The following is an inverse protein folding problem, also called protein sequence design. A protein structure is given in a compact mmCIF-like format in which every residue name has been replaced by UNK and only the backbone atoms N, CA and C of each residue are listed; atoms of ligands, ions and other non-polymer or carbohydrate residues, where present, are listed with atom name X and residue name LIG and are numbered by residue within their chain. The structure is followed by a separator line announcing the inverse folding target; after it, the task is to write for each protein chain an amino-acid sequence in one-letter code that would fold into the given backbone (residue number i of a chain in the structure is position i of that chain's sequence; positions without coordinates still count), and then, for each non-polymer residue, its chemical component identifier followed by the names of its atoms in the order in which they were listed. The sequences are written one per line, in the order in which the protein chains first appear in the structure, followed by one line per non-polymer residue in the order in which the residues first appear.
data_IF_842587047213
#
_entry.id   IF_842587047213
#
_cell.length_a   1.000
_cell.length_b   1.000
_cell.length_c   1.000
_cell.angle_alpha   90.00
_cell.angle_beta   90.00
_cell.angle_gamma   90.00
#
_symmetry.space_group_name_H-M   'P 1'
#
loop_
_entity.id
_entity.type
_entity.pdbx_description
1 polymer ?
#
# COMPACT_ATOMS: atom_id res chain seq x y z
N UNK A 1 43.69 8.86 -41.16
CA UNK A 1 42.36 9.29 -41.55
C UNK A 1 41.94 9.11 -43.00
N UNK A 2 40.98 8.18 -43.37
CA UNK A 2 39.39 7.98 -42.65
C UNK A 2 38.61 7.91 -41.67
N UNK A 3 37.43 8.20 -41.10
CA UNK A 3 36.59 8.95 -41.66
C UNK A 3 35.23 8.45 -40.97
N UNK A 4 34.78 9.23 -40.10
CA UNK A 4 33.90 8.95 -39.40
C UNK A 4 32.42 8.78 -40.02
N UNK A 5 31.87 7.98 -39.70
CA UNK A 5 30.44 7.86 -40.38
C UNK A 5 29.41 8.08 -38.98
N UNK A 6 28.68 9.13 -39.30
CA UNK A 6 27.61 9.24 -38.55
C UNK A 6 26.30 8.36 -39.07
N UNK A 7 25.85 7.55 -37.61
CA UNK A 7 24.57 7.13 -38.56
C UNK A 7 23.72 7.75 -37.85
N UNK A 8 22.83 8.61 -38.29
CA UNK A 8 21.46 8.85 -38.54
C UNK A 8 20.48 8.07 -37.84
N UNK A 9 20.01 8.23 -36.76
CA UNK A 9 18.44 7.93 -36.39
C UNK A 9 17.24 8.19 -37.18
N UNK A 10 16.59 7.76 -38.07
CA UNK A 10 15.73 7.69 -38.61
C UNK A 10 14.36 8.05 -37.58
N UNK A 11 13.98 9.01 -37.80
CA UNK A 11 12.32 9.53 -36.89
C UNK A 11 11.35 9.30 -37.60
N UNK A 12 10.11 8.53 -36.80
CA UNK A 12 9.16 8.14 -36.87
C UNK A 12 7.89 8.99 -36.65
N UNK A 13 8.35 9.96 -37.29
CA UNK A 13 6.95 11.37 -36.80
C UNK A 13 5.19 10.70 -36.85
N UNK A 14 4.95 10.62 -35.70
CA UNK A 14 3.64 9.75 -35.50
C UNK A 14 2.54 11.37 -35.98
N UNK A 15 1.90 10.85 -36.54
CA UNK A 15 0.42 11.90 -36.76
C UNK A 15 -0.81 11.27 -36.35
N UNK A 16 -1.75 12.38 -35.12
CA UNK A 16 -2.16 11.88 -34.55
C UNK A 16 -3.68 12.54 -34.47
N UNK A 17 -4.85 12.40 -34.40
CA UNK A 17 -6.26 13.16 -34.09
C UNK A 17 -7.19 12.68 -33.18
N UNK A 18 -7.93 13.91 -32.79
CA UNK A 18 -8.69 13.72 -31.62
C UNK A 18 -9.59 14.41 -31.22
N UNK A 19 -10.97 14.34 -31.09
CA UNK A 19 -11.84 14.99 -30.50
C UNK A 19 -12.31 14.99 -28.91
N UNK A 20 -12.42 16.52 -28.48
CA UNK A 20 -12.43 16.60 -27.00
C UNK A 20 -13.52 16.21 -26.35
N UNK A 21 -13.76 15.31 -25.13
CA UNK A 21 -14.75 15.34 -23.97
C UNK A 21 -14.63 16.22 -23.24
N UNK A 22 -15.39 16.72 -22.31
CA UNK A 22 -15.29 17.99 -21.72
C UNK A 22 -15.24 18.08 -20.01
N UNK A 23 -14.74 19.26 -19.81
CA UNK A 23 -14.52 18.97 -18.18
C UNK A 23 -15.82 18.62 -17.56
N UNK A 24 -15.51 18.48 -16.21
CA UNK A 24 -16.48 18.52 -15.14
C UNK A 24 -15.83 19.16 -13.62
N UNK A 25 -15.92 19.80 -12.85
CA UNK A 25 -15.74 20.20 -11.91
C UNK A 25 -16.45 19.18 -10.35
N UNK A 26 -15.90 19.34 -9.30
CA UNK A 26 -15.44 18.67 -8.36
C UNK A 26 -16.46 19.59 -6.70
N UNK A 27 -17.63 18.82 -6.32
CA UNK A 27 -18.37 19.82 -5.38
C UNK A 27 -17.57 19.06 -3.89
N UNK A 28 -17.89 19.98 -2.75
CA UNK A 28 -16.63 19.63 -1.61
C UNK A 28 -17.34 19.08 -0.79
N UNK A 29 -16.66 18.73 0.64
CA UNK A 29 -16.78 17.90 1.73
C UNK A 29 -17.48 18.87 2.91
N UNK A 30 -18.59 18.10 3.77
CA UNK A 30 -19.15 18.66 4.94
C UNK A 30 -18.83 18.28 6.23
N UNK A 31 -18.40 19.24 7.40
CA UNK A 31 -19.04 18.70 8.62
C UNK A 31 -19.75 19.70 9.11
N UNK A 32 -20.74 18.76 9.75
CA UNK A 32 -21.63 19.90 11.21
C UNK A 32 -22.08 19.45 12.22
N UNK A 33 -21.47 20.05 13.65
CA UNK A 33 -22.30 19.54 14.57
C UNK A 33 -23.26 20.29 15.08
N UNK A 34 -24.15 19.16 16.09
CA UNK A 34 -25.28 19.88 16.36
C UNK A 34 -25.93 18.92 17.73
N UNK A 35 -26.14 19.36 19.00
CA UNK A 35 -26.36 19.01 19.94
C UNK A 35 -28.00 19.97 20.44
N UNK A 36 -28.97 18.73 21.13
CA UNK A 36 -29.43 19.15 22.20
C UNK A 36 -30.86 19.75 22.36
N UNK A 37 -31.83 19.50 23.20
CA UNK A 37 -33.17 19.92 23.75
C UNK A 37 -34.16 20.09 22.94
N UNK A 38 -35.35 20.22 23.31
CA UNK A 38 -35.96 19.86 24.75
C UNK A 38 -37.63 20.09 24.34
N UNK A 39 -38.67 19.07 25.49
CA UNK A 39 -39.88 19.23 25.95
C UNK A 39 -40.95 18.80 25.57
N UNK A 40 -41.84 18.23 25.64
CA UNK A 40 -43.37 18.18 25.22
C UNK A 40 -43.51 17.18 26.47
N UNK A 41 -45.41 17.98 26.59
CA UNK A 41 -45.84 16.95 27.75
C UNK A 41 -47.51 17.26 27.49
N UNK A 42 -47.78 16.10 28.92
CA UNK A 42 -49.91 16.43 29.34
C UNK A 42 -50.33 15.49 28.62
N UNK A 43 -51.17 14.69 28.66
CA UNK A 43 -51.87 14.91 30.07
C UNK A 43 -53.39 13.43 30.49
N UNK A 44 -53.46 13.03 31.61
CA UNK A 44 -54.94 12.27 32.00
C UNK A 44 -54.87 10.89 31.38
N UNK A 45 -55.83 10.22 32.47
CA UNK A 45 -56.08 10.72 33.65
C UNK A 45 -55.99 9.36 34.93
N UNK A 46 -57.04 9.82 36.30
CA UNK A 46 -56.79 9.14 37.33
C UNK A 46 -58.27 8.58 37.76
N UNK A 47 -58.82 7.82 38.72
CA UNK A 47 -58.27 7.85 40.51
C UNK A 47 -58.56 6.28 40.86
N UNK A 48 -58.92 6.13 41.99
CA UNK A 48 -58.05 6.06 43.02
C UNK A 48 -58.22 4.83 44.37
N UNK A 49 -57.25 5.06 45.09
CA UNK A 49 -57.51 4.30 46.51
C UNK A 49 -57.33 3.25 47.49
N UNK A 50 -56.85 3.38 48.34
CA UNK A 50 -56.36 2.62 49.65
C UNK A 50 -57.09 1.53 50.20
N UNK A 51 -56.79 0.28 50.99
CA UNK A 51 -56.54 0.13 52.42
C UNK A 51 -56.03 -1.03 52.99
N UNK A 52 -55.06 -1.17 53.57
CA UNK A 52 -54.91 -2.38 54.75
C UNK A 52 -55.23 -3.81 54.57
N UNK A 53 -53.97 -4.65 55.05
CA UNK A 53 -54.14 -5.70 56.21
C UNK A 53 -53.78 -7.22 55.96
N UNK A 54 -52.90 -7.74 56.72
CA UNK A 54 -52.93 -9.15 57.38
C UNK A 54 -53.50 -10.71 56.87
N UNK A 55 -52.30 -11.60 57.06
CA UNK A 55 -52.63 -12.62 58.12
C UNK A 55 -51.20 -13.41 57.76
N UNK A 56 -51.19 -14.61 58.50
CA UNK A 56 -49.91 -15.74 58.30
C UNK A 56 -50.70 -17.10 58.39
N UNK A 57 -49.90 -18.10 57.82
CA UNK A 57 -50.22 -19.78 58.24
C UNK A 57 -48.58 -20.66 58.56
N UNK A 58 -48.52 -21.50 59.34
CA UNK A 58 -47.47 -22.09 60.32
C UNK A 58 -46.48 -22.74 58.96
N UNK A 59 -45.58 -23.33 60.04
CA UNK A 59 -44.40 -24.14 59.34
C UNK A 59 -44.24 -25.93 59.43
N UNK A 60 -43.19 -26.35 58.29
CA UNK A 60 -41.87 -27.57 58.98
C UNK A 60 -41.24 -27.96 58.29
N UNK A 61 -40.02 -27.95 58.20
CA UNK A 61 -39.15 -29.57 58.42
C UNK A 61 -37.67 -28.94 58.76
N UNK A 62 -36.67 -29.11 59.48
CA UNK A 62 -35.47 -29.40 59.97
C UNK A 62 -34.60 -28.99 58.71
N UNK A 63 -33.44 -28.78 59.44
CA UNK A 63 -32.52 -28.17 58.52
C UNK A 63 -30.83 -28.23 59.34
N UNK A 64 -29.73 -28.88 58.70
CA UNK A 64 -29.27 -29.43 59.42
C UNK A 64 -27.83 -28.47 59.88
N UNK A 65 -26.95 -28.72 60.45
CA UNK A 65 -26.08 -28.15 61.30
C UNK A 65 -25.16 -27.11 60.97
N UNK A 66 -25.38 -25.70 61.81
CA UNK A 66 -25.10 -24.46 61.03
C UNK A 66 -23.34 -24.78 61.25
N UNK A 67 -22.61 -25.54 62.09
CA UNK A 67 -21.31 -25.32 62.43
C UNK A 67 -20.65 -26.04 61.70
N UNK A 68 -21.10 -27.41 60.66
CA UNK A 68 -20.18 -28.20 60.10
C UNK A 68 -18.93 -27.77 59.15
N UNK A 69 -19.25 -26.82 58.77
CA UNK A 69 -17.86 -26.23 57.75
C UNK A 69 -16.58 -25.07 58.21
N UNK A 70 -15.34 -26.20 58.37
CA UNK A 70 -13.74 -25.69 58.67
C UNK A 70 -13.47 -24.70 57.47
N UNK A 71 -14.01 -23.20 57.51
CA UNK A 71 -13.69 -22.54 56.58
C UNK A 71 -12.31 -22.02 56.40
N UNK A 72 -11.23 -22.78 57.40
CA UNK A 72 -9.82 -22.62 56.76
C UNK A 72 -9.86 -23.53 55.69
N UNK A 73 -10.24 -24.83 55.14
CA UNK A 73 -9.64 -25.66 54.62
C UNK A 73 -10.09 -25.33 52.98
N UNK A 74 -10.31 -24.16 52.62
CA UNK A 74 -10.68 -23.95 51.22
C UNK A 74 -8.86 -23.97 50.84
N UNK A 75 -8.84 -24.42 49.94
CA UNK A 75 -7.50 -24.31 49.08
C UNK A 75 -7.21 -22.70 48.32
N UNK A 76 -6.36 -21.55 48.92
CA UNK A 76 -5.74 -20.18 48.55
C UNK A 76 -5.70 -20.05 47.20
N UNK A 77 -6.71 -20.32 46.38
CA UNK A 77 -6.16 -19.62 45.27
C UNK A 77 -5.29 -19.14 44.70
N UNK A 78 -3.64 -19.93 44.67
CA UNK A 78 -2.58 -18.36 44.01
C UNK A 78 -2.65 -17.19 43.14
N UNK A 79 -3.14 -16.10 43.68
CA UNK A 79 -3.24 -15.12 43.00
C UNK A 79 -1.97 -15.56 41.67
N UNK A 80 -2.19 -15.57 40.43
CA UNK A 80 -1.00 -15.15 39.33
C UNK A 80 -0.90 -14.13 39.12
N UNK A 81 0.59 -13.32 39.50
CA UNK A 81 0.61 -11.44 39.32
C UNK A 81 0.90 -11.62 38.10
N UNK A 82 0.06 -10.75 36.84
CA UNK A 82 0.29 -10.56 36.05
C UNK A 82 2.14 -10.01 35.32
N UNK A 83 1.92 -10.37 34.37
CA UNK A 83 2.88 -10.23 33.60
C UNK A 83 2.84 -9.08 33.04
N UNK A 84 3.79 -7.86 32.81
CA UNK A 84 3.81 -6.50 32.12
C UNK A 84 4.99 -5.92 30.95
N UNK A 85 4.84 -6.13 29.76
CA UNK A 85 5.86 -5.80 29.51
C UNK A 85 6.56 -4.14 29.46
N UNK A 86 7.81 -4.42 29.99
CA UNK A 86 8.57 -2.82 30.43
C UNK A 86 8.52 -1.83 29.25
N UNK A 87 7.82 -1.32 28.94
CA UNK A 87 7.56 -0.93 27.44
C UNK A 87 7.41 1.05 28.01
N UNK A 88 7.68 1.38 27.03
CA UNK A 88 8.48 3.09 27.32
C UNK A 88 6.81 3.90 28.19
N UNK A 89 6.00 3.37 28.01
CA UNK A 89 4.62 3.96 28.52
C UNK A 89 4.21 3.34 29.74
N UNK A 90 5.21 2.62 30.38
CA UNK A 90 4.69 1.62 31.36
C UNK A 90 5.19 2.81 32.82
N UNK A 91 4.36 3.26 33.67
CA UNK A 91 5.00 4.00 35.04
C UNK A 91 4.84 2.74 36.12
N UNK A 92 5.51 2.39 36.66
CA UNK A 92 5.82 1.34 38.06
C UNK A 92 6.66 2.46 39.16
N UNK A 93 6.19 1.86 40.19
CA UNK A 93 6.57 1.46 41.54
C UNK A 93 7.66 0.40 42.14
N UNK A 94 8.30 0.24 42.77
CA UNK A 94 8.89 -0.19 43.59
C UNK A 94 8.96 -0.75 44.38
N UNK A 95 8.22 -1.70 44.91
CA UNK A 95 7.51 -2.04 45.64
C UNK A 95 8.12 -2.07 47.27
N UNK A 96 9.79 -2.48 46.71
CA UNK A 96 10.69 -2.40 48.35
C UNK A 96 11.28 -1.15 48.52
N UNK A 97 11.20 0.22 47.69
CA UNK A 97 11.39 1.13 47.86
C UNK A 97 10.82 2.70 47.73
N UNK A 98 9.63 1.88 47.05
CA UNK A 98 8.42 3.37 47.21
C UNK A 98 8.88 4.23 45.93
N UNK A 99 9.80 3.88 44.85
CA UNK A 99 10.11 4.56 43.95
C UNK A 99 9.47 4.34 42.38
N UNK A 100 8.67 5.46 42.15
CA UNK A 100 8.04 5.41 40.96
C UNK A 100 8.10 6.50 39.88
N UNK A 101 8.22 5.85 38.89
CA UNK A 101 8.77 5.95 37.44
C UNK A 101 8.40 5.46 36.66
N UNK A 102 8.57 6.61 35.13
CA UNK A 102 8.32 5.54 33.70
C UNK A 102 9.37 4.76 33.34
N UNK A 103 9.37 3.84 32.84
CA UNK A 103 10.35 2.43 32.04
C UNK A 103 10.93 3.25 30.89
N UNK A 104 12.16 4.20 31.08
CA UNK A 104 13.42 4.48 30.33
C UNK A 104 14.30 3.42 29.28
N UNK A 105 14.74 2.06 30.40
CA UNK A 105 15.55 1.34 29.28
C UNK A 105 15.21 -0.25 30.02
N UNK A 106 15.17 -1.26 29.07
CA UNK A 106 14.97 -2.76 29.63
C UNK A 106 15.89 -3.55 28.83
N UNK A 107 16.90 -4.33 29.78
CA UNK A 107 17.68 -5.44 29.39
C UNK A 107 17.22 -6.49 29.51
N UNK A 108 18.06 -7.11 29.72
CA UNK A 108 17.96 -9.12 29.98
C UNK A 108 17.33 -9.08 31.49
N UNK A 109 18.06 -8.39 32.48
CA UNK A 109 17.90 -8.95 33.64
C UNK A 109 17.63 -7.55 34.75
N UNK A 110 17.40 -6.29 33.84
CA UNK A 110 16.77 -5.14 34.76
C UNK A 110 16.37 -4.04 34.11
N UNK A 111 15.42 -3.22 35.02
CA UNK A 111 14.75 -1.87 34.31
C UNK A 111 15.09 -0.69 34.58
N UNK A 112 15.34 0.04 33.87
CA UNK A 112 15.43 1.61 34.54
C UNK A 112 13.92 2.55 34.76
N UNK A 113 14.08 3.08 36.16
CA UNK A 113 12.74 4.05 35.93
C UNK A 113 13.27 4.63 35.86
N UNK A 114 12.67 6.63 36.18
CA UNK A 114 12.86 7.34 35.82
C UNK A 114 11.53 8.07 36.39
N UNK A 115 12.06 9.03 37.28
CA UNK A 115 10.60 9.56 37.86
C UNK A 115 10.37 11.41 37.75
N UNK A 116 9.45 11.83 37.88
CA UNK A 116 8.92 13.45 37.43
C UNK A 116 9.94 14.07 37.75
N UNK A 117 11.00 13.77 38.08
CA UNK A 117 12.38 14.65 38.72
C UNK A 117 13.88 14.60 37.47
N UNK A 118 13.43 13.59 36.89
CA UNK A 118 14.48 13.01 36.02
C UNK A 118 15.28 12.10 36.80
N UNK A 119 15.35 11.68 37.53
CA UNK A 119 16.08 11.21 38.32
C UNK A 119 15.82 9.39 38.31
N UNK A 120 17.15 9.03 37.94
CA UNK A 120 16.86 7.05 37.17
C UNK A 120 17.57 6.21 38.32
N UNK A 121 16.88 5.58 38.39
CA UNK A 121 17.17 3.95 39.58
C UNK A 121 16.96 2.93 38.39
N UNK A 122 17.84 1.93 38.97
CA UNK A 122 18.06 0.40 37.90
C UNK A 122 17.54 -0.54 39.32
N UNK A 123 16.41 -1.35 38.60
CA UNK A 123 15.57 -2.35 39.28
C UNK A 123 16.08 -3.68 38.67
N UNK A 124 16.24 -4.90 39.29
CA UNK A 124 15.87 -6.23 38.54
C UNK A 124 14.73 -6.84 38.07
N UNK A 125 14.50 -7.37 37.02
CA UNK A 125 13.56 -7.90 36.89
C UNK A 125 12.86 -8.94 37.77
N UNK A 126 12.56 -9.15 38.80
CA UNK A 126 12.14 -10.08 39.48
C UNK A 126 10.95 -10.02 39.53
N UNK A 127 9.92 -11.39 39.72
CA UNK A 127 8.71 -11.94 40.15
C UNK A 127 7.97 -10.90 40.80
N UNK A 128 7.06 -10.16 40.77
CA UNK A 128 5.89 -9.38 41.44
C UNK A 128 6.75 -8.02 42.58
N UNK A 129 7.81 -7.88 41.79
CA UNK A 129 8.28 -6.57 42.43
C UNK A 129 8.14 -5.02 42.20
N UNK A 130 6.85 -4.91 41.13
CA UNK A 130 6.34 -3.57 41.07
C UNK A 130 5.12 -3.70 40.95
N UNK A 131 4.61 -2.35 41.67
CA UNK A 131 3.40 -2.17 41.32
C UNK A 131 2.99 -1.25 40.55
N UNK A 132 1.55 -1.79 39.73
CA UNK A 132 1.03 -1.26 38.50
C UNK A 132 -0.31 -0.43 39.04
N UNK A 133 -0.70 0.95 38.96
CA UNK A 133 -1.50 1.21 40.10
C UNK A 133 -1.92 0.81 41.39
N UNK A 134 -0.92 0.18 42.41
CA UNK A 134 -1.29 -0.12 43.37
C UNK A 134 -1.00 -1.59 43.36
N UNK A 135 -1.20 -2.30 42.26
CA UNK A 135 -1.87 -3.72 42.17
C UNK A 135 -0.57 -4.55 41.65
N UNK A 136 0.61 -5.32 42.33
CA UNK A 136 1.34 -6.16 42.29
C UNK A 136 1.59 -6.76 40.52
N UNK A 137 2.86 -6.36 40.32
CA UNK A 137 2.99 -6.61 38.51
C UNK A 137 4.23 -7.50 38.40
N UNK A 138 4.55 -8.37 37.58
CA UNK A 138 5.92 -8.99 37.28
C UNK A 138 6.34 -7.89 35.96
N UNK A 139 7.55 -7.21 35.59
CA UNK A 139 8.16 -6.39 34.70
C UNK A 139 8.76 -7.62 33.94
N UNK A 140 8.29 -7.36 32.44
CA UNK A 140 9.35 -8.67 31.60
C UNK A 140 9.65 -7.82 30.19
N UNK A 141 10.28 -8.16 29.07
CA UNK A 141 10.81 -8.00 28.43
C UNK A 141 10.19 -7.52 27.13
N UNK A 142 9.95 -6.43 26.96
CA UNK A 142 9.26 -6.26 25.67
C UNK A 142 9.73 -7.47 24.38
N UNK A 143 8.48 -7.88 24.14
CA UNK A 143 8.85 -8.98 22.58
C UNK A 143 9.78 -8.14 21.66
N UNK A 144 10.77 -8.23 20.74
CA UNK A 144 10.87 -7.73 19.47
C UNK A 144 9.82 -7.09 18.95
N UNK A 145 9.53 -6.06 18.46
CA UNK A 145 8.11 -5.38 17.44
C UNK A 145 8.62 -6.45 15.88
N UNK A 146 7.67 -6.62 15.35
CA UNK A 146 7.46 -7.49 14.16
C UNK A 146 8.19 -6.85 13.25
N UNK A 147 9.25 -6.95 12.07
CA UNK A 147 9.54 -6.35 11.43
C UNK A 147 8.92 -5.77 10.34
N UNK A 148 8.51 -4.04 9.76
CA UNK A 148 7.52 -4.17 9.00
C UNK A 148 7.84 -4.09 7.49
N UNK A 149 6.56 -4.80 7.07
CA UNK A 149 6.57 -5.28 5.53
C UNK A 149 7.42 -4.08 4.37
N UNK A 150 8.72 -4.37 4.08
CA UNK A 150 8.95 -3.59 3.10
C UNK A 150 8.39 -4.11 1.77
N UNK A 151 7.82 -2.94 1.51
CA UNK A 151 7.48 -3.05 0.04
C UNK A 151 7.91 -1.84 -1.13
N UNK A 152 7.93 -3.00 -2.64
CA UNK A 152 8.14 -2.70 -3.48
C UNK A 152 8.29 -1.46 -4.12
N UNK A 153 8.90 -0.87 -5.36
CA UNK A 153 7.93 0.35 -5.51
C UNK A 153 6.70 0.28 -6.47
N UNK A 154 6.36 -0.71 -6.78
CA UNK A 154 4.99 -1.45 -7.59
C UNK A 154 3.84 -1.18 -6.29
N UNK A 155 4.50 -1.54 -5.49
CA UNK A 155 3.59 -1.54 -3.88
C UNK A 155 3.15 -2.78 -3.36
N UNK A 156 3.92 -3.91 -3.61
CA UNK A 156 3.93 -5.64 -3.38
C UNK A 156 4.90 -5.81 -2.38
N UNK A 157 5.27 -6.93 -1.67
CA UNK A 157 5.55 -7.40 -0.95
C UNK A 157 6.91 -7.91 -1.25
N UNK A 158 8.34 -6.69 -0.59
CA UNK A 158 9.41 -7.02 -0.99
C UNK A 158 10.04 -8.51 -0.49
N UNK A 159 10.30 -9.32 -1.77
CA UNK A 159 11.08 -10.47 -1.53
C UNK A 159 12.75 -10.29 -1.21
N UNK A 160 13.42 -10.74 -0.19
CA UNK A 160 14.88 -10.26 0.24
C UNK A 160 15.49 -11.44 0.23
N UNK A 161 17.17 -11.53 -0.37
CA UNK A 161 17.72 -12.40 -0.48
C UNK A 161 17.11 -13.58 -2.55
N UNK A 162 16.86 -12.89 -3.09
CA UNK A 162 16.16 -13.58 -4.22
C UNK A 162 17.79 -13.87 -5.02
N UNK A 163 17.84 -15.49 -5.49
CA UNK A 163 18.48 -16.48 -5.95
C UNK A 163 18.67 -15.64 -7.85
N UNK A 164 19.59 -15.29 -8.40
CA UNK A 164 19.12 -15.81 -9.89
C UNK A 164 18.11 -16.74 -10.33
N UNK A 165 17.20 -16.35 -10.98
CA UNK A 165 16.38 -17.54 -11.69
C UNK A 165 16.97 -17.50 -13.52
N UNK A 166 16.34 -18.33 -13.67
CA UNK A 166 16.02 -18.67 -15.44
C UNK A 166 14.87 -17.60 -15.42
N UNK A 167 14.91 -17.06 -16.89
CA UNK A 167 13.81 -16.36 -17.31
C UNK A 167 12.91 -17.52 -17.37
N UNK A 168 11.18 -17.29 -17.07
CA UNK A 168 9.97 -17.87 -18.12
C UNK A 168 10.61 -17.26 -19.93
N UNK A 169 9.58 -18.21 -19.86
CA UNK A 169 9.39 -18.35 -21.62
C UNK A 169 8.61 -17.00 -22.14
N UNK A 170 7.87 -16.54 -20.91
CA UNK A 170 7.00 -15.53 -21.39
C UNK A 170 7.93 -14.52 -21.13
N UNK A 171 6.94 -13.12 -22.20
CA UNK A 171 7.76 -11.75 -22.23
C UNK A 171 6.14 -10.95 -22.01
N UNK A 172 7.13 -9.63 -21.93
CA UNK A 172 6.31 -8.02 -21.74
C UNK A 172 6.93 -7.65 -22.67
N UNK A 173 6.23 -7.31 -23.69
CA UNK A 173 6.87 -5.96 -24.65
C UNK A 173 6.44 -4.44 -24.48
N UNK A 174 7.27 -3.69 -25.18
CA UNK A 174 6.94 -2.08 -24.40
C UNK A 174 7.35 -1.45 -25.90
N UNK A 175 6.73 -0.18 -26.38
CA UNK A 175 6.96 0.55 -27.24
C UNK A 175 8.71 1.06 -27.29
N UNK A 176 9.16 1.24 -26.55
CA UNK A 176 10.20 1.80 -26.36
C UNK A 176 11.02 1.42 -24.73
N UNK A 177 12.53 2.08 -25.20
CA UNK A 177 13.81 1.97 -23.71
C UNK A 177 12.96 3.49 -22.55
N UNK A 178 12.48 3.90 -22.89
CA UNK A 178 11.81 4.89 -22.22
C UNK A 178 10.78 3.77 -21.13
N UNK A 179 10.67 3.45 -21.93
CA UNK A 179 8.92 2.37 -21.24
C UNK A 179 10.04 1.11 -20.54
N UNK A 180 10.75 0.43 -21.00
CA UNK A 180 11.41 -0.43 -20.34
C UNK A 180 12.32 0.41 -18.77
N UNK A 181 12.54 1.34 -19.62
CA UNK A 181 13.39 1.81 -18.32
C UNK A 181 12.69 2.22 -16.99
N UNK A 182 11.61 3.07 -17.31
CA UNK A 182 10.08 2.62 -16.68
C UNK A 182 9.74 2.00 -15.51
N UNK A 183 9.23 0.79 -16.90
CA UNK A 183 8.82 -0.14 -16.36
C UNK A 183 10.40 -1.31 -14.87
N UNK A 184 11.52 -1.25 -15.21
CA UNK A 184 12.80 -1.85 -14.89
C UNK A 184 12.78 -1.12 -13.40
N UNK A 185 12.51 0.51 -13.37
CA UNK A 185 12.52 1.56 -12.21
C UNK A 185 11.04 1.21 -10.89
N UNK A 186 9.93 0.82 -11.71
CA UNK A 186 8.51 0.71 -10.45
C UNK A 186 8.72 -1.09 -10.55
N UNK A 187 8.77 -1.67 -11.35
CA UNK A 187 7.84 -3.40 -11.53
C UNK A 187 9.14 -4.22 -11.55
N UNK A 188 10.47 -3.87 -11.76
CA UNK A 188 11.75 -4.44 -11.58
C UNK A 188 12.15 -5.37 -10.96
N UNK A 189 11.81 -5.01 -9.98
CA UNK A 189 11.86 -6.21 -8.79
C UNK A 189 10.99 -7.25 -8.59
N UNK A 190 9.37 -7.02 -8.46
CA UNK A 190 8.62 -7.70 -9.06
C UNK A 190 8.63 -8.70 -10.51
N UNK A 191 8.81 -8.10 -11.67
CA UNK A 191 9.24 -8.84 -12.86
C UNK A 191 10.53 -10.06 -12.37
N UNK A 192 11.49 -9.27 -11.45
CA UNK A 192 12.69 -10.69 -11.18
C UNK A 192 12.01 -12.03 -10.36
N UNK A 193 11.02 -11.17 -9.22
CA UNK A 193 10.23 -12.38 -8.14
C UNK A 193 9.97 -13.78 -9.93
N UNK A 194 9.08 -12.50 -10.68
CA UNK A 194 8.23 -13.58 -11.78
C UNK A 194 9.12 -14.14 -12.21
N UNK A 195 10.26 -14.08 -12.97
CA UNK A 195 11.38 -14.06 -13.82
C UNK A 195 11.19 -13.82 -14.88
N UNK A 196 9.79 -13.03 -15.06
CA UNK A 196 9.15 -12.27 -16.66
C UNK A 196 10.33 -11.28 -17.03
N UNK A 197 10.74 -11.26 -18.00
CA UNK A 197 11.57 -10.18 -19.44
C UNK A 197 11.13 -9.38 -20.08
N UNK A 198 11.15 -7.97 -20.02
CA UNK A 198 10.47 -7.02 -20.64
C UNK A 198 11.51 -6.41 -21.76
N UNK A 199 11.09 -6.60 -22.86
CA UNK A 199 11.93 -5.93 -24.24
C UNK A 199 11.44 -4.91 -25.09
N UNK A 200 12.24 -4.20 -25.35
CA UNK A 200 11.23 -2.94 -26.23
C UNK A 200 11.25 -3.15 -27.46
N UNK A 201 10.46 -2.61 -28.30
CA UNK A 201 10.08 -3.06 -29.81
C UNK A 201 9.86 -1.59 -30.30
N UNK A 202 10.41 -1.51 -31.16
CA UNK A 202 10.74 -0.34 -32.20
C UNK A 202 9.08 0.15 -32.72
N UNK A 203 8.20 0.49 -31.34
CA UNK A 203 6.70 0.62 -32.19
C UNK A 203 5.93 -0.42 -32.62
N UNK A 204 4.85 -0.14 -32.87
CA UNK A 204 3.76 -1.04 -32.71
C UNK A 204 3.47 -1.59 -34.30
N UNK A 205 4.13 -0.52 -35.35
CA UNK A 205 3.58 -1.31 -36.65
C UNK A 205 4.28 -1.97 -37.53
N UNK A 206 5.40 -3.40 -36.66
CA UNK A 206 6.00 -4.20 -36.81
C UNK A 206 5.17 -5.64 -36.22
N UNK A 207 4.68 -5.07 -35.10
CA UNK A 207 3.50 -6.02 -34.37
C UNK A 207 3.05 -7.27 -34.57
N UNK A 208 2.95 -7.36 -35.94
CA UNK A 208 1.69 -8.82 -36.39
C UNK A 208 3.11 -9.73 -36.66
N UNK A 209 4.39 -9.27 -37.46
CA UNK A 209 5.23 -9.82 -37.37
C UNK A 209 6.35 -10.58 -36.77
N UNK A 210 6.66 -9.07 -35.57
CA UNK A 210 6.87 -9.89 -34.33
C UNK A 210 6.71 -10.85 -33.69
N UNK A 211 5.12 -10.48 -33.13
CA UNK A 211 4.10 -11.92 -32.98
C UNK A 211 4.36 -12.86 -33.44
N UNK A 212 4.28 -13.37 -34.90
CA UNK A 212 4.24 -14.55 -35.55
C UNK A 212 5.66 -15.40 -35.25
N UNK A 213 6.92 -14.32 -35.23
CA UNK A 213 8.37 -14.98 -35.19
C UNK A 213 8.01 -15.47 -33.97
N UNK A 214 7.71 -14.47 -32.52
CA UNK A 214 7.73 -14.91 -31.17
C UNK A 214 6.56 -16.80 -31.28
N UNK A 215 5.53 -16.52 -32.06
CA UNK A 215 4.48 -17.62 -31.39
C UNK A 215 4.04 -18.02 -30.10
N UNK A 216 3.39 -16.89 -29.29
CA UNK A 216 2.60 -17.40 -28.31
C UNK A 216 2.23 -18.27 -28.11
N UNK A 217 2.27 -19.04 -26.78
CA UNK A 217 1.50 -20.47 -26.62
C UNK A 217 1.29 -21.03 -25.33
N UNK A 218 1.15 -21.73 -25.02
CA UNK A 218 1.27 -22.18 -23.63
C UNK A 218 2.46 -22.61 -22.16
N UNK A 219 2.39 -21.85 -21.55
CA UNK A 219 3.65 -21.46 -20.62
C UNK A 219 4.38 -20.27 -21.36
N UNK A 220 4.18 -19.68 -22.72
CA UNK A 220 5.51 -18.31 -23.21
C UNK A 220 4.00 -17.58 -23.78
N UNK A 221 3.28 -17.22 -22.57
CA UNK A 221 2.33 -15.83 -22.87
C UNK A 221 3.18 -14.90 -23.33
N UNK A 222 2.49 -13.98 -23.92
CA UNK A 222 3.24 -12.48 -24.46
C UNK A 222 2.12 -11.69 -24.29
N UNK A 223 2.39 -10.27 -22.93
CA UNK A 223 1.97 -9.12 -22.80
C UNK A 223 2.76 -7.97 -23.95
N UNK A 224 1.97 -6.93 -24.24
CA UNK A 224 2.00 -5.59 -24.93
C UNK A 224 1.54 -4.52 -24.44
N UNK A 225 2.44 -4.02 -24.08
CA UNK A 225 2.28 -2.46 -23.75
C UNK A 225 2.43 -1.41 -24.60
N UNK A 226 1.20 -0.76 -25.39
CA UNK A 226 0.67 0.02 -25.87
C UNK A 226 1.09 1.73 -25.05
N UNK A 227 1.61 2.48 -26.18
CA UNK A 227 1.49 4.03 -26.32
C UNK A 227 -0.01 4.27 -26.85
N UNK A 228 -0.48 5.20 -26.34
CA UNK A 228 -1.77 5.85 -27.19
C UNK A 228 -2.77 5.29 -27.34
N UNK A 229 -3.80 3.88 -27.16
CA UNK A 229 -3.97 2.73 -26.93
C UNK A 229 -5.64 3.91 -26.73
N UNK A 230 -6.19 5.04 -27.56
CA UNK A 230 -7.58 5.57 -27.68
C UNK A 230 -8.64 4.65 -28.96
N UNK A 231 -9.64 4.52 -28.35
CA UNK A 231 -10.72 4.45 -29.38
C UNK A 231 -10.67 4.99 -30.88
N UNK A 232 -10.18 4.97 -32.28
CA UNK A 232 -9.74 4.70 -33.09
C UNK A 232 -8.54 5.15 -33.65
N UNK A 233 -8.02 5.18 -32.39
CA UNK A 233 -6.03 5.44 -33.19
C UNK A 233 -5.72 4.34 -33.98
N UNK A 234 -4.41 4.67 -34.53
CA UNK A 234 -3.24 3.85 -34.85
C UNK A 234 -3.18 2.62 -34.65
N UNK A 235 -2.65 3.21 -33.33
CA UNK A 235 -1.97 1.75 -32.19
C UNK A 235 -3.31 0.99 -31.77
N UNK A 236 -4.77 1.28 -31.23
CA UNK A 236 -5.96 0.50 -31.34
C UNK A 236 -6.35 -0.49 -32.54
N UNK A 237 -6.24 0.07 -33.50
CA UNK A 237 -6.33 -0.59 -35.63
C UNK A 237 -5.42 -1.47 -34.94
N UNK A 238 -4.15 -1.88 -34.49
CA UNK A 238 -2.92 -2.77 -34.82
C UNK A 238 -3.37 -3.98 -33.92
N UNK A 239 -3.55 -3.01 -32.54
CA UNK A 239 -3.79 -3.91 -31.30
C UNK A 239 -4.96 -4.93 -31.42
N UNK A 240 -6.36 -4.48 -32.32
CA UNK A 240 -7.24 -4.98 -32.64
C UNK A 240 -7.01 -6.62 -33.54
N UNK A 241 -6.45 -6.02 -35.26
CA UNK A 241 -5.68 -6.89 -35.86
C UNK A 241 -4.95 -7.88 -35.73
N UNK A 242 -3.71 -7.72 -34.82
CA UNK A 242 -3.12 -8.60 -34.13
C UNK A 242 -3.71 -9.56 -33.30
N UNK A 243 -5.19 -9.41 -32.04
CA UNK A 243 -5.57 -10.27 -31.40
C UNK A 243 -6.56 -10.73 -32.20
N UNK A 244 -7.12 -10.75 -33.43
CA UNK A 244 -7.90 -11.09 -34.03
C UNK A 244 -6.94 -12.32 -35.24
N UNK A 245 -5.83 -12.06 -35.17
CA UNK A 245 -5.20 -13.02 -36.33
C UNK A 245 -4.77 -14.07 -34.97
N UNK A 246 -4.19 -13.59 -33.82
CA UNK A 246 -3.25 -14.33 -32.99
C UNK A 246 -4.26 -15.27 -31.66
N UNK A 247 -4.75 -14.39 -31.33
CA UNK A 247 -5.82 -15.21 -30.41
C UNK A 247 -5.62 -13.83 -29.23
N UNK A 248 -6.74 -13.94 -28.40
CA UNK A 248 -6.23 -13.24 -27.04
C UNK A 248 -5.98 -14.59 -25.71
N UNK A 249 -5.25 -15.90 -26.15
CA UNK A 249 -5.53 -16.87 -25.38
C UNK A 249 -4.48 -16.49 -24.47
N UNK A 250 -3.21 -16.75 -25.30
CA UNK A 250 -2.08 -16.34 -25.03
C UNK A 250 -0.66 -14.97 -25.47
N UNK A 251 -1.71 -13.97 -25.77
CA UNK A 251 -1.54 -12.75 -26.19
C UNK A 251 -2.48 -12.02 -25.60
N UNK A 252 -1.85 -10.34 -25.59
CA UNK A 252 -2.53 -9.57 -24.62
C UNK A 252 -2.09 -8.35 -24.88
N UNK A 253 -2.27 -7.50 -25.29
CA UNK A 253 -2.02 -6.41 -25.77
C UNK A 253 -3.23 -5.32 -25.01
N UNK A 254 -2.73 -4.53 -23.90
CA UNK A 254 -2.91 -3.38 -23.13
C UNK A 254 -2.17 -2.01 -23.24
N UNK A 255 -2.36 -0.92 -22.64
CA UNK A 255 -2.06 0.76 -23.06
C UNK A 255 -2.80 1.65 -22.29
N UNK A 256 -1.84 2.33 -22.40
CA UNK A 256 -2.47 3.90 -21.96
C UNK A 256 -2.81 4.93 -23.13
N UNK A 257 -3.65 5.71 -22.39
CA UNK A 257 -4.23 6.75 -23.47
C UNK A 257 -3.25 7.94 -23.86
N UNK A 258 -1.94 7.99 -23.17
CA UNK A 258 -0.74 9.16 -22.94
C UNK A 258 -0.28 8.79 -24.17
N UNK A 259 0.08 9.83 -24.93
CA UNK A 259 0.58 9.99 -26.14
C UNK A 259 2.15 9.50 -25.99
N UNK A 260 2.66 9.73 -25.13
CA UNK A 260 4.00 8.63 -24.59
C UNK A 260 3.85 8.18 -23.42
N UNK A 261 5.10 7.56 -22.80
CA UNK A 261 5.06 7.47 -21.51
C UNK A 261 5.58 8.25 -20.71
N UNK A 262 6.33 9.41 -21.12
CA UNK A 262 6.67 10.38 -19.72
C UNK A 262 5.17 10.87 -19.28
N UNK A 263 4.37 11.40 -20.64
CA UNK A 263 3.25 11.65 -20.06
C UNK A 263 2.62 11.05 -18.98
N UNK A 264 3.02 9.93 -18.59
CA UNK A 264 2.17 8.91 -17.63
C UNK A 264 2.94 9.04 -16.74
N UNK A 265 4.01 9.86 -16.48
CA UNK A 265 4.57 10.37 -14.84
C UNK A 265 3.64 11.37 -14.34
N UNK A 266 3.24 11.70 -13.22
CA UNK A 266 2.48 12.49 -12.64
C UNK A 266 3.09 13.80 -12.51
N UNK A 267 2.99 15.07 -13.13
CA UNK A 267 3.39 16.41 -13.56
C UNK A 267 3.84 17.06 -11.53
N UNK A 268 3.00 16.61 -10.86
CA UNK A 268 3.83 16.80 -9.59
C UNK A 268 4.87 16.05 -9.26
N UNK A 269 4.73 14.79 -9.80
CA UNK A 269 6.59 14.47 -9.78
C UNK A 269 7.80 14.99 -10.47
N UNK A 270 7.27 15.23 -11.31
CA UNK A 270 8.65 15.74 -12.70
C UNK A 270 8.85 17.54 -11.98
N UNK A 271 7.92 18.00 -11.13
CA UNK A 271 7.76 19.26 -10.26
C UNK A 271 7.46 20.43 -11.52
N UNK A 272 6.08 19.88 -12.07
CA UNK A 272 5.53 21.05 -12.91
C UNK A 272 3.85 20.52 -13.01
N UNK A 273 3.09 22.16 -13.48
CA UNK A 273 1.31 22.10 -13.30
C UNK A 273 1.11 21.26 -14.16
N UNK A 274 1.26 20.94 -15.27
CA UNK A 274 0.39 19.79 -15.91
C UNK A 274 1.95 19.39 -17.08
N UNK A 275 1.21 18.55 -17.99
CA UNK A 275 2.14 17.98 -19.12
C UNK A 275 1.46 19.07 -20.09
N UNK A 276 2.22 19.85 -21.32
CA UNK A 276 2.29 20.90 -22.08
C UNK A 276 0.88 20.11 -22.86
N UNK A 277 0.10 20.81 -23.71
CA UNK A 277 -0.43 20.45 -25.14
C UNK A 277 0.44 20.72 -26.27
N UNK A 278 0.99 19.68 -26.73
CA UNK A 278 1.62 19.63 -28.18
C UNK A 278 0.78 19.78 -29.16
N UNK A 279 1.05 21.01 -30.34
CA UNK A 279 0.26 20.72 -31.59
C UNK A 279 0.67 19.86 -32.45
N UNK A 280 -0.30 19.02 -32.90
CA UNK A 280 -0.34 18.40 -33.91
C UNK A 280 0.55 18.61 -35.29
N UNK A 281 1.57 17.46 -35.80
CA UNK A 281 2.22 17.25 -36.58
C UNK A 281 3.62 17.86 -36.33
N UNK A 282 3.87 17.78 -35.05
CA UNK A 282 5.27 18.38 -34.07
C UNK A 282 5.19 17.06 -33.52
N UNK A 283 6.68 16.45 -33.63
CA UNK A 283 7.04 15.58 -32.61
C UNK A 283 6.75 15.96 -31.21
N UNK A 284 6.08 14.99 -30.40
CA UNK A 284 5.95 15.00 -29.10
C UNK A 284 6.72 15.32 -28.07
N UNK A 285 7.94 14.46 -28.23
CA UNK A 285 8.63 14.78 -27.26
C UNK A 285 9.72 16.30 -27.38
N UNK A 286 9.70 16.27 -28.61
CA UNK A 286 10.20 17.75 -28.95
C UNK A 286 9.71 18.93 -28.66
N UNK A 287 8.15 18.94 -28.52
CA UNK A 287 7.45 19.66 -28.38
C UNK A 287 7.25 20.24 -26.99
N UNK A 288 7.65 18.80 -26.07
CA UNK A 288 7.49 19.57 -24.88
C UNK A 288 8.88 19.83 -24.47
N UNK A 289 9.57 19.30 -24.77
CA UNK A 289 10.93 19.51 -24.35
C UNK A 289 11.17 21.78 -24.79
N UNK A 290 10.47 22.00 -26.00
CA UNK A 290 10.64 23.51 -26.02
C UNK A 290 9.91 24.37 -25.35
N UNK A 291 8.39 23.72 -24.94
CA UNK A 291 7.32 24.41 -24.19
C UNK A 291 8.19 24.28 -22.23
N UNK A 292 8.45 23.60 -22.27
CA UNK A 292 9.07 23.50 -20.58
C UNK A 292 10.73 23.79 -20.73
N UNK A 293 11.30 24.55 -21.75
CA UNK A 293 12.95 24.58 -21.84
C UNK A 293 13.82 24.17 -21.53
N UNK A 294 13.31 22.77 -22.08
CA UNK A 294 14.55 22.07 -21.79
C UNK A 294 15.34 21.35 -23.06
N UNK A 295 16.75 21.54 -22.98
CA UNK A 295 17.61 21.56 -23.88
C UNK A 295 17.21 20.49 -25.21
N UNK A 296 17.22 19.42 -24.84
CA UNK A 296 17.18 18.51 -25.29
C UNK A 296 16.24 16.88 -24.54
N UNK A 297 16.02 15.97 -25.42
CA UNK A 297 14.96 14.93 -24.89
C UNK A 297 15.47 13.89 -24.08
N UNK A 298 16.91 13.64 -24.06
CA UNK A 298 17.39 12.93 -23.11
C UNK A 298 17.63 13.55 -21.38
N UNK A 299 17.93 14.68 -21.76
CA UNK A 299 18.10 16.14 -20.33
C UNK A 299 16.19 15.46 -19.86
N UNK A 300 15.58 15.67 -20.90
CA UNK A 300 14.34 16.03 -20.01
C UNK A 300 13.57 14.58 -19.71
N UNK A 301 14.23 12.98 -20.79
CA UNK A 301 14.31 12.03 -19.72
C UNK A 301 14.59 11.63 -18.79
N UNK A 302 16.16 12.77 -18.67
CA UNK A 302 16.76 12.21 -17.23
C UNK A 302 16.09 12.61 -15.88
N UNK A 303 15.31 13.70 -16.46
CA UNK A 303 14.47 14.49 -15.59
C UNK A 303 13.20 13.94 -15.03
N UNK A 304 12.49 13.23 -16.20
CA UNK A 304 11.83 12.36 -15.70
C UNK A 304 11.55 11.24 -15.11
N UNK A 305 12.41 10.52 -15.88
CA UNK A 305 13.02 9.30 -14.98
C UNK A 305 13.70 9.54 -13.85
N UNK A 306 14.42 10.45 -13.52
CA UNK A 306 14.92 10.98 -12.14
C UNK A 306 13.93 11.00 -11.15
N UNK A 307 12.63 11.31 -11.51
CA UNK A 307 11.83 11.79 -10.13
C UNK A 307 10.68 10.75 -9.93
N UNK A 308 10.52 9.61 -10.14
CA UNK A 308 9.71 8.39 -10.23
C UNK A 308 10.37 8.00 -9.10
N UNK A 309 9.84 7.68 -8.12
CA UNK A 309 9.97 6.43 -7.26
C UNK A 309 9.23 5.21 -7.00
N UNK A 310 8.06 5.62 -6.92
CA UNK A 310 7.39 4.26 -6.64
C UNK A 310 5.91 4.62 -7.54
N UNK A 311 5.52 3.83 -7.85
CA UNK A 311 3.80 3.50 -8.56
C UNK A 311 2.83 4.37 -8.68
N UNK A 312 2.82 5.27 -7.23
CA UNK A 312 2.53 6.81 -6.78
C UNK A 312 2.53 8.05 -7.90
N UNK A 313 3.67 8.03 -8.13
CA UNK A 313 4.58 8.92 -9.13
C UNK A 313 4.03 8.83 -10.46
N UNK A 314 3.52 7.56 -10.89
CA UNK A 314 2.57 7.19 -11.91
C UNK A 314 1.12 7.59 -12.30
N UNK A 315 0.25 7.61 -13.33
CA UNK A 315 -1.04 8.05 -13.84
C UNK A 315 -2.08 6.23 -13.78
N UNK A 316 -2.55 6.49 -12.89
CA UNK A 316 -3.72 5.13 -13.11
C UNK A 316 -3.57 4.19 -14.57
N UNK A 317 -3.92 4.69 -15.38
CA UNK A 317 -3.87 4.03 -16.60
C UNK A 317 -2.82 3.33 -17.18
N UNK A 318 -1.76 3.71 -17.06
CA UNK A 318 -0.36 2.55 -16.84
C UNK A 318 -0.08 1.92 -15.71
N UNK A 319 -0.35 1.95 -14.54
CA UNK A 319 -0.43 0.87 -13.42
C UNK A 319 -1.36 0.31 -13.72
N UNK A 320 -2.50 0.57 -14.41
CA UNK A 320 -3.68 -0.84 -14.71
C UNK A 320 -3.07 -1.61 -15.60
N UNK A 321 -2.66 -1.12 -16.73
CA UNK A 321 -2.13 -1.48 -17.87
C UNK A 321 -1.06 -2.69 -17.00
N UNK A 322 0.04 -2.10 -17.19
CA UNK A 322 1.09 -3.01 -16.22
C UNK A 322 0.52 -4.29 -15.15
N UNK A 323 -0.18 -3.69 -14.39
CA UNK A 323 -1.10 -5.02 -13.53
C UNK A 323 -1.31 -6.20 -14.00
N UNK A 324 -2.39 -5.63 -15.45
CA UNK A 324 -2.76 -6.48 -15.95
C UNK A 324 -2.09 -7.49 -17.10
N UNK A 325 -1.06 -7.06 -17.29
CA UNK A 325 0.15 -7.62 -18.10
C UNK A 325 0.69 -8.72 -17.46
N UNK A 326 1.22 -8.04 -16.01
CA UNK A 326 1.50 -9.02 -14.96
C UNK A 326 0.71 -10.10 -15.04
N UNK A 327 -0.41 -9.90 -14.34
CA UNK A 327 -1.63 -11.03 -14.49
C UNK A 327 -1.94 -11.53 -15.54
N UNK A 328 -1.81 -11.44 -16.19
CA UNK A 328 -2.02 -12.30 -17.70
C UNK A 328 -0.93 -13.01 -17.99
N UNK A 329 0.81 -12.32 -17.86
CA UNK A 329 1.73 -13.17 -18.25
C UNK A 329 2.19 -14.08 -17.12
N UNK A 330 1.81 -14.15 -15.96
CA UNK A 330 2.02 -15.21 -14.24
C UNK A 330 0.90 -16.47 -14.39
N UNK A 331 -0.33 -16.20 -14.83
CA UNK A 331 -1.24 -17.12 -14.77
C UNK A 331 -0.77 -18.08 -16.30
#
# INVERSE_FOLDING_TARGET
MPGAQSVAGTDSGKRYIWGAPGRRAWPPAHRGDGRAATSGVSAGLRPPARLRSAAVPPPSRSLPDPYGRDVLAAPRRRRTVPEVPATGDVVVEDAATGFCGLVVVCTSSAVTLEDRAGRRRVFPLEPARFLLDGEPVTLVRPAPAAPAVRRSASGSRHVAGLRARTARAARVWVEGVHDAALVERVWGHDLRVEGIVVEPIDGLDNLAAAVAGFAPGPGRRLGVLADHLVPGSKETRIADAVTARFGGEHLLVAGHPFVDVWQAVTPAAVGIRAWPDVPRGTDWKTGVCAALGMPDTRTMWGRVNGAVRDYRDLATPLVTAMETLIDFVTG
#
